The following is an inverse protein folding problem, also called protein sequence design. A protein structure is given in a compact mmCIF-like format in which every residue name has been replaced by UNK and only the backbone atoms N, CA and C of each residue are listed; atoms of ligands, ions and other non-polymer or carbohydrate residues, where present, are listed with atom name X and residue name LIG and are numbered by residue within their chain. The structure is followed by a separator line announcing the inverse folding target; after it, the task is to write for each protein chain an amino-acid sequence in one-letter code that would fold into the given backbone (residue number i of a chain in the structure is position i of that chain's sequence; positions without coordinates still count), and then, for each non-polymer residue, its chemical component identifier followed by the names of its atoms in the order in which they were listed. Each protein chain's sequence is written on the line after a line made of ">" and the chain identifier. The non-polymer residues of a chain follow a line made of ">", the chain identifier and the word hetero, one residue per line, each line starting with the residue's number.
data_IF_288503289397
#
_entry.id   IF_288503289397
#
_cell.length_a   1.000
_cell.length_b   1.000
_cell.length_c   1.000
_cell.angle_alpha   90.00
_cell.angle_beta   90.00
_cell.angle_gamma   90.00
#
_symmetry.space_group_name_H-M   'P 1'
#
loop_
_entity.id
_entity.type
_entity.pdbx_description
1 polymer ?
#
# COMPACT_ATOMS: atom_id res chain seq x y z
N UNK A 1 -4.11 -52.40 8.00
CA UNK A 1 -3.57 -51.81 6.71
C UNK A 1 -4.36 -50.20 6.96
N UNK A 2 -6.15 -49.96 7.07
CA UNK A 2 -6.95 -49.63 6.70
C UNK A 2 -6.94 -48.07 7.62
N UNK A 3 -6.22 -48.04 8.83
CA UNK A 3 -6.26 -47.42 9.93
C UNK A 3 -5.39 -46.26 9.56
N UNK A 4 -3.87 -46.96 9.36
CA UNK A 4 -3.07 -45.95 8.74
C UNK A 4 -3.33 -44.75 7.78
N UNK A 5 -3.83 -45.23 6.98
CA UNK A 5 -4.66 -43.97 5.51
C UNK A 5 -5.82 -43.15 6.66
N UNK A 6 -6.31 -43.35 7.43
CA UNK A 6 -7.39 -42.67 8.02
C UNK A 6 -7.14 -41.36 8.56
N UNK A 7 -5.72 -41.27 9.53
CA UNK A 7 -5.02 -40.27 10.03
C UNK A 7 -4.48 -39.56 9.32
N UNK A 8 -3.67 -39.91 8.22
CA UNK A 8 -3.15 -39.23 7.31
C UNK A 8 -3.98 -38.08 6.76
N UNK A 9 -5.56 -38.80 6.16
CA UNK A 9 -6.30 -37.93 5.48
C UNK A 9 -7.17 -37.20 6.68
N UNK A 10 -7.14 -37.18 8.03
CA UNK A 10 -7.66 -36.45 8.81
C UNK A 10 -6.64 -35.30 8.99
N UNK A 11 -5.00 -35.46 9.11
CA UNK A 11 -3.91 -34.04 9.24
C UNK A 11 -4.02 -33.26 8.35
N UNK A 12 -4.46 -33.86 6.86
CA UNK A 12 -4.51 -32.68 5.68
C UNK A 12 -5.81 -32.06 5.44
N UNK A 13 -6.71 -32.57 5.89
CA UNK A 13 -7.86 -31.93 6.11
C UNK A 13 -8.25 -30.71 7.39
N UNK A 14 -7.16 -31.38 8.29
CA UNK A 14 -7.06 -29.73 9.45
C UNK A 14 -6.12 -29.26 9.06
N UNK A 15 -5.28 -29.12 8.43
CA UNK A 15 -3.98 -27.81 7.40
C UNK A 15 -5.31 -27.29 7.11
N UNK A 16 -5.89 -27.73 5.82
CA UNK A 16 -6.74 -26.93 5.13
C UNK A 16 -7.89 -26.13 5.72
N UNK A 17 -8.36 -26.92 6.90
CA UNK A 17 -9.28 -26.15 7.56
C UNK A 17 -8.80 -24.92 8.48
N UNK A 18 -7.20 -25.24 8.85
CA UNK A 18 -6.70 -23.82 9.61
C UNK A 18 -6.30 -23.01 8.78
N UNK A 19 -5.95 -22.79 7.54
CA UNK A 19 -5.70 -22.19 6.83
C UNK A 19 -6.79 -21.41 5.98
N UNK A 20 -7.91 -22.34 6.18
CA UNK A 20 -9.38 -21.46 5.52
C UNK A 20 -9.93 -20.46 6.92
N UNK A 21 -9.76 -20.70 8.10
CA UNK A 21 -9.89 -20.24 8.85
C UNK A 21 -9.07 -18.87 9.27
N UNK A 22 -7.76 -19.04 9.15
CA UNK A 22 -6.93 -17.68 9.12
C UNK A 22 -7.31 -16.77 7.53
N UNK A 23 -8.29 -16.53 7.63
CA UNK A 23 -7.74 -15.81 6.32
C UNK A 23 -7.18 -14.96 6.44
N UNK A 24 -6.33 -15.24 4.69
CA UNK A 24 -5.33 -13.92 4.88
C UNK A 24 -6.17 -12.45 4.73
N UNK A 25 -6.49 -11.83 5.08
CA UNK A 25 -7.20 -10.28 4.75
C UNK A 25 -5.94 -9.78 3.95
N UNK A 26 -6.67 -9.13 2.69
CA UNK A 26 -5.42 -8.40 2.03
C UNK A 26 -5.09 -7.09 2.37
N UNK A 27 -3.47 -6.94 2.32
CA UNK A 27 -3.03 -5.78 2.74
C UNK A 27 -3.68 -4.82 2.86
N UNK A 28 -4.05 -3.27 3.85
CA UNK A 28 -4.74 -2.49 3.08
C UNK A 28 -3.75 -1.74 2.21
N UNK A 29 -3.66 -1.63 1.56
CA UNK A 29 -3.20 -0.73 -0.05
C UNK A 29 -3.62 0.75 0.74
N UNK A 30 -2.28 1.57 0.68
CA UNK A 30 -2.89 3.14 0.70
C UNK A 30 -3.28 3.80 -0.76
N UNK A 31 -4.53 4.55 -0.42
CA UNK A 31 -4.27 5.43 -1.58
C UNK A 31 -3.33 6.03 -2.28
N UNK A 32 -3.67 6.08 -3.51
CA UNK A 32 -2.57 7.30 -4.17
C UNK A 32 -2.82 8.45 -3.96
N UNK A 33 -1.61 9.13 -3.84
CA UNK A 33 -1.70 10.04 -3.29
C UNK A 33 -1.02 11.41 -4.68
N UNK A 34 -2.10 12.38 -4.70
CA UNK A 34 -2.36 13.37 -5.58
C UNK A 34 -0.69 14.19 -5.14
N UNK A 35 -0.11 14.56 -6.13
CA UNK A 35 1.67 15.44 -5.65
C UNK A 35 0.90 16.92 -5.82
N UNK A 36 0.06 17.35 -5.43
CA UNK A 36 -0.38 18.66 -4.78
C UNK A 36 0.48 19.72 -4.38
N UNK A 37 1.75 19.30 -3.39
CA UNK A 37 2.21 20.04 -2.96
C UNK A 37 1.66 20.38 -1.29
N UNK A 38 0.48 20.40 -1.16
CA UNK A 38 0.06 20.77 -0.11
C UNK A 38 0.50 20.36 1.66
N UNK A 39 1.16 19.43 1.34
CA UNK A 39 1.90 18.28 2.37
C UNK A 39 3.03 18.10 2.26
N UNK A 40 3.44 17.67 3.10
CA UNK A 40 4.89 16.85 2.91
C UNK A 40 4.79 15.30 2.10
N UNK A 41 3.17 14.99 2.62
CA UNK A 41 3.25 13.40 2.07
C UNK A 41 2.93 13.98 0.68
N UNK A 42 2.01 14.94 0.08
CA UNK A 42 1.76 15.61 -1.33
C UNK A 42 2.52 16.16 -1.92
N UNK A 43 4.21 16.22 -1.37
CA UNK A 43 5.03 17.07 -2.29
C UNK A 43 4.91 16.75 -3.49
N UNK A 44 5.39 17.76 -4.70
CA UNK A 44 5.52 18.02 -5.93
C UNK A 44 6.95 18.07 -6.03
N UNK A 45 7.30 17.49 -7.46
CA UNK A 45 8.41 17.67 -8.13
C UNK A 45 8.94 19.22 -8.41
N UNK A 46 7.97 19.88 -8.25
CA UNK A 46 8.02 21.34 -8.84
C UNK A 46 6.67 21.86 -8.80
N UNK A 47 6.69 23.75 -8.72
CA UNK A 47 6.05 23.85 -8.67
C UNK A 47 5.05 24.36 -10.58
N UNK A 48 5.38 24.05 -11.19
CA UNK A 48 4.92 23.76 -12.55
C UNK A 48 3.66 22.16 -12.08
N UNK A 49 3.99 21.31 -11.59
CA UNK A 49 3.64 20.39 -11.23
C UNK A 49 2.23 20.36 -10.29
N UNK A 50 2.61 21.68 -10.21
CA UNK A 50 1.30 22.03 -8.21
C UNK A 50 0.41 22.42 -9.20
N UNK A 51 0.67 23.13 -10.26
CA UNK A 51 -0.28 24.06 -11.40
C UNK A 51 -1.38 22.89 -12.09
N UNK A 52 -0.40 21.61 -12.85
CA UNK A 52 -0.88 21.06 -13.84
C UNK A 52 -2.05 20.29 -12.62
N UNK A 53 -1.69 19.17 -12.03
CA UNK A 53 -2.72 18.86 -11.11
C UNK A 53 -3.68 19.66 -10.71
N UNK A 54 -3.59 20.86 -9.64
CA UNK A 54 -4.39 21.54 -9.42
C UNK A 54 -4.02 22.95 -9.95
N UNK A 55 -4.78 23.26 -10.91
CA UNK A 55 -4.67 24.48 -11.88
C UNK A 55 -5.60 25.86 -11.24
N UNK A 56 -6.20 25.54 -9.62
CA UNK A 56 -7.19 26.44 -9.31
C UNK A 56 -6.20 26.64 -7.99
N UNK A 57 -4.85 26.39 -7.31
CA UNK A 57 -4.20 26.63 -6.27
C UNK A 57 -3.54 28.00 -6.79
N UNK A 58 -3.51 28.44 -5.59
CA UNK A 58 -3.21 29.93 -5.05
C UNK A 58 -1.37 30.05 -5.77
N UNK A 59 -0.97 31.03 -5.50
CA UNK A 59 0.72 31.55 -5.32
C UNK A 59 0.94 31.76 -4.58
N UNK A 60 1.87 30.76 -3.97
CA UNK A 60 1.96 31.08 -2.74
C UNK A 60 3.62 29.32 -2.41
N UNK A 61 3.54 28.97 -0.84
CA UNK A 61 4.54 28.21 -0.47
C UNK A 61 3.95 26.59 -0.54
N UNK A 62 5.12 25.75 -1.35
CA UNK A 62 4.70 24.50 -1.94
C UNK A 62 5.47 23.70 -1.50
N UNK A 63 4.82 22.16 -0.52
CA UNK A 63 5.90 21.03 -0.37
C UNK A 63 6.45 20.97 -1.53
N UNK A 64 8.02 20.78 -2.05
CA UNK A 64 8.63 19.97 -2.73
C UNK A 64 9.58 19.02 -2.66
N UNK A 65 9.42 17.79 -3.52
CA UNK A 65 10.30 16.99 -2.85
C UNK A 65 11.53 16.36 -4.35
N UNK A 66 12.33 17.53 -4.63
CA UNK A 66 13.77 17.27 -5.31
C UNK A 66 14.33 15.40 -5.49
N UNK A 67 14.98 15.10 -6.20
CA UNK A 67 15.94 14.04 -6.05
C UNK A 67 17.07 14.15 -5.22
N UNK A 68 17.70 15.51 -4.92
CA UNK A 68 18.40 15.94 -4.30
C UNK A 68 18.05 15.44 -2.76
N UNK A 69 16.58 16.03 -2.27
CA UNK A 69 16.51 15.95 -0.98
C UNK A 69 16.07 14.39 -0.02
N UNK A 70 15.86 13.39 -1.25
CA UNK A 70 16.06 11.75 -0.80
C UNK A 70 17.14 11.12 -0.29
N UNK A 71 18.08 11.98 0.57
CA UNK A 71 19.21 11.69 1.14
C UNK A 71 19.86 12.83 1.98
N UNK A 72 19.95 12.67 3.33
CA UNK A 72 20.62 13.53 4.01
C UNK A 72 21.77 13.67 3.87
#
# INVERSE_FOLDING_TARGET
>A
MRTKTSIAALAAAFTVAVTALVGVAPAAQAAPVVPDGSSQASAAASCWEVKQVKPSATDGVYWLLTPQLRTP
#
